data_IF_945150527314
#
_entry.id   IF_945150527314
#
_cell.length_a   1.000
_cell.length_b   1.000
_cell.length_c   1.000
_cell.angle_alpha   90.00
_cell.angle_beta   90.00
_cell.angle_gamma   90.00
#
_symmetry.space_group_name_H-M   'P 1'
#
loop_
_entity.id
_entity.type
_entity.pdbx_description
1 polymer ?
#
# COMPACT_ATOMS: atom_id res chain seq x y z
N UNK A 1 -32.83 11.71 15.13
CA UNK A 1 -33.64 10.97 14.10
C UNK A 1 -33.01 11.24 12.82
N UNK A 2 -31.92 10.73 12.53
CA UNK A 2 -31.24 10.79 11.51
C UNK A 2 -31.23 9.54 10.84
N UNK A 3 -31.33 9.34 9.37
CA UNK A 3 -31.43 8.36 8.96
C UNK A 3 -30.61 8.43 7.81
N UNK A 4 -28.90 7.20 8.32
CA UNK A 4 -28.22 6.82 7.30
C UNK A 4 -29.09 6.02 6.57
N UNK A 5 -28.65 6.48 5.41
CA UNK A 5 -29.19 6.23 4.09
C UNK A 5 -28.20 4.57 3.05
N UNK A 6 -28.79 3.73 3.56
CA UNK A 6 -28.14 2.61 2.84
C UNK A 6 -28.30 2.89 1.71
N UNK A 7 -27.74 2.78 0.39
CA UNK A 7 -28.31 2.75 -0.87
C UNK A 7 -28.01 1.67 -1.48
N UNK A 8 -29.48 0.66 -1.46
CA UNK A 8 -29.52 -0.22 -1.98
C UNK A 8 -29.63 -0.25 -3.60
N UNK A 9 -28.57 -0.92 -4.48
CA UNK A 9 -28.00 -0.78 -6.00
C UNK A 9 -29.06 -2.10 -6.32
N UNK A 10 -30.41 -1.74 -7.01
CA UNK A 10 -30.78 -3.04 -7.94
C UNK A 10 -29.71 -2.89 -9.21
N UNK A 11 -28.74 -4.12 -9.54
CA UNK A 11 -28.54 -4.41 -10.78
C UNK A 11 -29.47 -4.81 -11.57
N UNK A 12 -29.69 -3.93 -13.05
CA UNK A 12 -30.34 -4.22 -14.10
C UNK A 12 -29.27 -4.85 -15.18
N UNK A 13 -28.82 -6.21 -15.53
CA UNK A 13 -28.27 -7.22 -16.69
C UNK A 13 -28.34 -6.27 -17.98
N UNK A 14 -27.93 -5.83 -18.31
CA UNK A 14 -27.82 -6.11 -20.28
C UNK A 14 -26.51 -5.36 -20.76
N UNK A 15 -25.57 -5.89 -21.20
CA UNK A 15 -24.87 -5.45 -22.79
C UNK A 15 -23.53 -5.81 -22.68
N UNK A 16 -23.27 -6.64 -23.57
CA UNK A 16 -21.57 -7.25 -24.41
C UNK A 16 -20.61 -6.53 -24.04
N UNK A 17 -19.57 -6.29 -23.22
CA UNK A 17 -18.51 -5.33 -23.43
C UNK A 17 -17.61 -6.33 -24.43
N UNK A 18 -17.20 -5.36 -26.00
CA UNK A 18 -16.25 -5.42 -26.47
C UNK A 18 -14.65 -5.28 -26.40
N UNK A 19 -14.06 -6.43 -26.05
CA UNK A 19 -12.69 -5.86 -25.85
C UNK A 19 -12.04 -4.97 -27.09
N UNK A 20 -11.56 -3.62 -26.86
CA UNK A 20 -10.52 -3.08 -27.95
C UNK A 20 -9.51 -3.21 -27.40
N UNK A 21 -8.32 -4.08 -28.10
CA UNK A 21 -7.02 -3.98 -28.09
C UNK A 21 -6.37 -2.53 -28.47
N UNK A 22 -6.14 -1.76 -28.02
CA UNK A 22 -5.70 -0.66 -28.38
C UNK A 22 -3.64 -0.67 -28.57
N UNK A 23 -3.38 -1.27 -29.71
CA UNK A 23 -1.94 -1.36 -29.59
C UNK A 23 -1.00 -0.23 -29.24
N UNK A 24 -0.32 -0.41 -28.15
CA UNK A 24 1.25 0.41 -28.15
C UNK A 24 1.98 0.43 -29.10
N UNK A 25 2.13 1.78 -29.92
CA UNK A 25 2.89 1.25 -31.19
C UNK A 25 4.19 1.98 -30.48
N UNK A 26 5.61 1.45 -30.40
CA UNK A 26 6.50 2.23 -30.07
C UNK A 26 7.08 2.27 -31.05
N UNK A 27 7.85 3.78 -31.45
CA UNK A 27 8.43 4.58 -32.47
C UNK A 27 9.76 3.87 -31.91
N UNK A 28 10.22 3.50 -32.94
CA UNK A 28 11.89 2.89 -32.65
C UNK A 28 12.19 3.99 -33.83
N UNK A 29 12.85 5.47 -33.50
CA UNK A 29 13.57 5.95 -34.27
C UNK A 29 15.16 5.54 -34.44
N UNK A 30 15.97 5.82 -35.98
CA UNK A 30 17.09 5.54 -36.07
C UNK A 30 18.21 6.26 -35.93
N UNK A 31 19.02 6.22 -34.74
CA UNK A 31 20.13 7.40 -34.66
C UNK A 31 21.23 6.43 -34.28
N UNK A 32 22.26 6.37 -35.29
CA UNK A 32 23.41 5.64 -34.78
C UNK A 32 24.54 6.11 -34.60
N UNK A 33 25.39 5.66 -33.71
CA UNK A 33 26.86 5.30 -33.16
C UNK A 33 27.22 6.28 -31.64
N UNK A 34 26.20 6.44 -31.17
CA UNK A 34 26.36 6.88 -29.68
C UNK A 34 26.11 5.65 -28.89
N UNK A 35 25.33 4.41 -28.99
CA UNK A 35 25.52 2.97 -28.30
C UNK A 35 26.21 2.16 -27.21
N UNK A 36 27.30 2.48 -28.14
CA UNK A 36 28.54 1.61 -28.12
C UNK A 36 29.60 2.00 -26.81
N UNK A 37 29.65 3.21 -26.07
CA UNK A 37 29.59 3.75 -25.07
C UNK A 37 28.96 3.46 -23.91
N UNK A 38 28.16 3.83 -24.02
CA UNK A 38 26.53 3.22 -22.58
C UNK A 38 26.18 1.36 -22.90
N UNK A 39 26.74 1.21 -23.92
CA UNK A 39 26.77 -0.73 -23.59
C UNK A 39 27.45 -1.14 -22.48
N UNK A 40 28.81 -0.03 -22.50
CA UNK A 40 29.64 -0.95 -21.63
C UNK A 40 29.78 -0.27 -20.15
N UNK A 41 28.46 0.69 -19.76
CA UNK A 41 28.45 1.05 -18.58
C UNK A 41 27.44 0.26 -18.10
N UNK A 42 26.56 -0.80 -18.50
CA UNK A 42 25.26 -1.33 -18.67
C UNK A 42 26.01 -2.78 -17.96
N UNK A 43 27.20 -2.76 -18.57
CA UNK A 43 27.81 -4.25 -18.52
C UNK A 43 28.27 -4.60 -16.93
N UNK A 44 28.35 -4.17 -16.29
CA UNK A 44 28.95 -4.54 -14.64
C UNK A 44 27.36 -4.18 -14.11
N UNK A 45 25.97 -4.85 -14.10
CA UNK A 45 24.91 -4.63 -13.13
C UNK A 45 25.21 -5.77 -12.25
N UNK A 46 25.15 -5.03 -11.33
CA UNK A 46 25.70 -6.09 -9.95
C UNK A 46 23.90 -6.78 -10.03
N UNK A 47 24.26 -8.40 -9.96
CA UNK A 47 22.81 -8.81 -9.86
C UNK A 47 22.23 -8.56 -8.11
N UNK A 48 20.63 -8.79 -8.93
CA UNK A 48 19.99 -8.40 -7.36
C UNK A 48 20.30 -8.97 -6.39
N UNK A 49 21.32 -10.06 -6.20
CA UNK A 49 21.74 -10.78 -4.98
C UNK A 49 22.51 -10.77 -4.07
N UNK A 50 23.81 -9.71 -5.06
CA UNK A 50 24.16 -8.91 -4.81
C UNK A 50 24.37 -7.73 -3.43
N UNK A 51 23.41 -6.99 -3.86
CA UNK A 51 22.35 -5.87 -2.86
C UNK A 51 22.13 -6.75 -1.78
N UNK A 52 22.14 -8.22 -1.36
CA UNK A 52 21.58 -8.47 -0.29
C UNK A 52 23.37 -8.60 0.53
N UNK A 53 22.88 -8.11 1.71
CA UNK A 53 24.18 -7.69 2.57
C UNK A 53 24.74 -9.02 3.02
N UNK A 54 24.49 -9.73 3.15
CA UNK A 54 24.96 -11.59 3.67
C UNK A 54 24.91 -11.13 5.33
N UNK A 55 24.63 -10.26 5.65
CA UNK A 55 24.33 -10.00 7.15
C UNK A 55 22.79 -11.23 7.76
N UNK A 56 23.53 -11.55 9.16
CA UNK A 56 22.52 -12.89 10.25
C UNK A 56 21.44 -11.75 10.58
N UNK A 57 20.61 -12.05 10.93
CA UNK A 57 19.93 -13.46 10.37
C UNK A 57 19.51 -13.17 8.60
N UNK A 58 19.85 -14.09 7.93
CA UNK A 58 19.71 -13.45 6.38
C UNK A 58 18.29 -13.08 6.16
N UNK A 59 18.58 -12.36 4.92
CA UNK A 59 17.28 -11.38 4.37
C UNK A 59 17.29 -12.04 2.79
N UNK A 60 15.73 -12.13 2.37
CA UNK A 60 16.13 -12.41 0.87
C UNK A 60 15.05 -10.83 0.41
N UNK A 61 15.69 -9.88 -0.36
CA UNK A 61 15.31 -8.68 -1.32
C UNK A 61 13.94 -9.07 -1.87
N UNK A 62 13.08 -8.28 -1.25
CA UNK A 62 11.86 -7.97 -1.70
C UNK A 62 11.32 -6.87 -2.50
N UNK A 63 10.77 -7.10 -3.72
CA UNK A 63 9.93 -5.48 -3.75
C UNK A 63 8.70 -4.98 -2.78
N UNK A 64 8.43 -4.56 -2.17
CA UNK A 64 7.52 -4.28 -1.39
C UNK A 64 6.46 -3.19 -1.94
N UNK A 65 5.07 -3.53 -1.67
CA UNK A 65 4.35 -2.57 -2.16
C UNK A 65 4.38 -1.42 -1.63
N UNK A 66 3.79 -0.41 -2.13
CA UNK A 66 4.11 0.93 -1.62
C UNK A 66 2.53 1.47 -1.04
N UNK A 67 1.37 1.22 -1.45
CA UNK A 67 0.44 1.58 -0.56
C UNK A 67 -0.54 0.54 0.46
N UNK A 68 -0.29 -0.83 0.17
CA UNK A 68 -0.29 -1.85 1.82
C UNK A 68 1.18 -2.00 1.96
N UNK A 69 1.45 -1.45 3.23
CA UNK A 69 2.90 -1.68 3.39
C UNK A 69 3.25 -2.60 4.29
N UNK A 70 4.57 -3.10 4.50
CA UNK A 70 4.68 -3.85 5.36
C UNK A 70 5.52 -3.13 6.70
N UNK A 71 4.69 -3.84 8.02
CA UNK A 71 5.32 -3.69 9.58
C UNK A 71 6.83 -4.13 9.36
N UNK A 72 8.12 -3.12 9.07
CA UNK A 72 9.23 -3.57 8.26
C UNK A 72 9.22 -4.80 7.35
N UNK A 73 10.19 -4.54 6.85
CA UNK A 73 10.99 -5.30 6.04
C UNK A 73 10.53 -6.76 6.18
N UNK A 74 10.46 -7.76 5.75
CA UNK A 74 10.19 -9.45 5.84
C UNK A 74 11.70 -9.87 5.90
N UNK A 75 12.05 -10.17 7.18
CA UNK A 75 13.02 -10.62 7.43
C UNK A 75 13.75 -9.37 8.57
N UNK A 76 12.73 -8.40 8.97
CA UNK A 76 13.82 -7.03 9.60
C UNK A 76 14.63 -8.07 10.60
N UNK A 77 15.78 -6.77 11.23
CA UNK A 77 17.17 -7.19 11.42
C UNK A 77 16.96 -6.21 13.17
N UNK A 78 17.31 -7.12 14.07
CA UNK A 78 17.09 -6.04 15.71
C UNK A 78 17.62 -5.10 15.28
N UNK A 79 17.05 -4.10 15.60
CA UNK A 79 17.55 -2.04 15.54
C UNK A 79 17.21 -1.67 14.23
N UNK A 80 16.91 -1.86 13.40
CA UNK A 80 16.13 -1.72 12.32
C UNK A 80 14.98 -0.63 12.57
N UNK A 81 14.57 0.46 11.60
CA UNK A 81 13.75 1.94 12.57
C UNK A 81 13.56 2.65 10.58
N UNK A 82 12.45 2.61 10.47
CA UNK A 82 12.04 3.43 9.98
C UNK A 82 11.09 4.62 9.74
N UNK A 83 10.90 5.92 9.65
CA UNK A 83 9.64 6.68 9.46
C UNK A 83 9.19 6.69 7.95
N UNK A 84 8.13 6.99 7.77
CA UNK A 84 7.07 7.32 6.64
C UNK A 84 6.23 8.36 7.21
N UNK A 85 6.33 9.03 5.97
CA UNK A 85 5.27 9.81 5.56
C UNK A 85 4.82 10.17 3.91
N UNK A 86 2.99 9.65 4.15
CA UNK A 86 2.62 9.11 3.43
C UNK A 86 1.67 10.51 2.79
N UNK A 87 1.45 11.26 1.71
CA UNK A 87 0.32 12.02 1.30
C UNK A 87 -0.49 11.29 0.17
N UNK A 88 -1.62 11.55 0.29
CA UNK A 88 -3.15 10.84 -0.55
C UNK A 88 -3.87 12.29 -1.04
N UNK A 89 -4.20 11.56 -2.27
CA UNK A 89 -5.81 12.42 -2.71
C UNK A 89 -6.09 11.09 -3.38
N UNK A 90 -7.71 11.48 -2.74
CA UNK A 90 -8.54 10.59 -3.52
C UNK A 90 -10.04 11.78 -4.20
N UNK A 91 -10.35 11.73 -5.68
CA UNK A 91 -10.99 12.40 -6.03
C UNK A 91 -12.41 11.72 -5.73
N UNK A 92 -13.38 11.86 -5.04
CA UNK A 92 -14.83 10.96 -4.96
C UNK A 92 -15.40 12.19 -5.47
N UNK A 93 -17.03 11.74 -5.62
CA UNK A 93 -17.68 11.96 -6.92
C UNK A 93 -18.41 13.74 -6.27
N UNK A 94 -18.28 13.88 -4.88
CA UNK A 94 -19.03 15.23 -4.11
C UNK A 94 -17.91 15.76 -3.31
N UNK A 95 -16.80 15.17 -2.88
CA UNK A 95 -15.60 16.13 -2.26
C UNK A 95 -14.02 15.27 -3.12
N UNK A 96 -12.90 15.84 -2.28
CA UNK A 96 -11.73 15.43 -2.46
C UNK A 96 -11.58 14.85 -1.10
N UNK A 97 -11.02 13.96 -0.93
CA UNK A 97 -10.27 13.53 0.32
C UNK A 97 -8.74 13.57 0.25
N UNK A 98 -7.64 14.36 1.24
CA UNK A 98 -6.23 14.45 0.79
C UNK A 98 -6.18 13.83 2.53
N UNK A 99 -5.34 12.82 2.49
CA UNK A 99 -4.67 11.93 3.68
C UNK A 99 -2.93 12.10 3.69
N UNK A 100 -3.02 12.67 4.77
CA UNK A 100 -1.69 12.53 5.40
C UNK A 100 -1.78 11.34 6.93
N UNK A 101 -0.49 10.58 6.52
CA UNK A 101 0.19 9.39 7.15
C UNK A 101 1.33 10.07 8.08
N UNK A 102 1.59 9.37 9.38
CA UNK A 102 3.25 9.72 10.25
C UNK A 102 2.89 8.59 10.61
N UNK A 103 3.91 7.62 10.35
CA UNK A 103 4.35 6.49 10.37
C UNK A 103 5.60 5.94 11.61
N UNK A 104 5.78 5.25 12.36
CA UNK A 104 7.19 4.55 12.70
C UNK A 104 7.47 3.25 12.87
N UNK A 105 8.30 2.60 12.63
CA UNK A 105 8.57 1.55 12.30
C UNK A 105 10.32 0.97 13.10
N UNK A 106 9.79 -0.42 13.86
CA UNK A 106 11.23 -0.80 14.45
C UNK A 106 11.03 -2.21 14.48
N UNK A 107 12.69 -2.76 14.36
CA UNK A 107 12.63 -4.10 14.95
C UNK A 107 13.20 -4.46 16.10
N UNK A 108 12.34 -4.61 17.14
CA UNK A 108 13.33 -4.87 18.74
C UNK A 108 13.92 -6.41 18.60
N UNK A 109 13.94 -7.02 17.91
CA UNK A 109 14.18 -8.32 17.82
C UNK A 109 14.26 -8.89 16.29
N UNK A 110 16.05 -9.73 16.24
CA UNK A 110 15.32 -9.99 14.76
C UNK A 110 13.87 -11.08 13.86
N UNK A 111 13.71 -9.99 12.92
CA UNK A 111 12.34 -10.68 12.25
C UNK A 111 11.13 -10.64 12.93
N UNK A 112 10.88 -9.24 13.79
CA UNK A 112 9.94 -9.00 14.11
C UNK A 112 9.95 -7.26 13.97
N UNK A 113 8.87 -6.87 13.51
CA UNK A 113 8.66 -5.36 13.56
C UNK A 113 7.20 -4.94 13.84
N UNK A 114 7.68 -3.85 14.78
CA UNK A 114 6.36 -3.12 15.33
C UNK A 114 6.09 -1.70 14.44
N UNK A 115 4.89 -1.28 14.63
CA UNK A 115 4.62 -0.03 13.80
C UNK A 115 3.43 0.59 14.98
N UNK A 116 3.54 1.96 14.47
CA UNK A 116 2.91 3.01 15.26
C UNK A 116 2.29 4.14 14.25
N UNK A 117 1.64 4.49 13.59
CA UNK A 117 0.76 5.68 12.56
C UNK A 117 -0.05 5.80 12.95
N UNK A 118 -0.40 7.15 12.56
CA UNK A 118 -1.76 8.28 12.98
C UNK A 118 -1.84 8.95 11.31
N UNK A 119 -2.77 8.19 10.84
CA UNK A 119 -3.19 9.02 9.48
C UNK A 119 -4.57 9.79 9.94
N UNK A 120 -4.29 10.81 9.06
CA UNK A 120 -5.33 12.02 9.27
C UNK A 120 -6.03 12.02 7.56
N UNK A 121 -7.32 12.50 7.64
CA UNK A 121 -8.06 12.92 6.03
C UNK A 121 -8.64 14.34 6.78
N UNK A 122 -8.51 15.20 5.40
CA UNK A 122 -8.88 16.08 5.09
C UNK A 122 -9.58 15.99 3.84
N UNK A 123 -11.38 16.69 4.04
CA UNK A 123 -12.13 16.39 3.14
C UNK A 123 -12.53 17.91 2.60
N UNK A 124 -12.36 18.26 1.34
CA UNK A 124 -12.61 19.27 0.56
C UNK A 124 -13.99 19.07 -0.61
N UNK A 125 -15.58 19.81 -0.40
CA UNK A 125 -16.18 19.98 -1.03
C UNK A 125 -15.58 19.77 -2.76
N UNK A 126 -16.17 19.57 -3.41
CA UNK A 126 -16.30 19.81 -5.09
C UNK A 126 -16.96 20.77 -5.95
N UNK A 127 -16.47 21.69 -6.86
CA UNK A 127 -17.51 22.49 -6.91
C UNK A 127 -18.85 22.46 -7.75
N UNK A 128 -19.99 22.96 -7.13
CA UNK A 128 -21.70 22.88 -7.28
C UNK A 128 -21.90 22.00 -5.86
N UNK A 129 -21.32 21.26 -5.35
CA UNK A 129 -21.55 20.52 -3.86
C UNK A 129 -21.83 21.36 -2.58
N UNK A 130 -22.36 21.43 -1.52
CA UNK A 130 -22.95 21.66 -0.78
C UNK A 130 -21.71 21.25 0.38
N UNK A 131 -20.94 22.26 1.00
CA UNK A 131 -20.13 22.02 2.33
C UNK A 131 -20.31 20.83 3.34
N UNK A 132 -21.82 20.79 3.65
CA UNK A 132 -22.69 19.73 4.21
C UNK A 132 -22.40 18.24 3.90
N UNK A 133 -21.96 17.99 1.96
CA UNK A 133 -21.95 16.54 1.76
C UNK A 133 -20.61 16.35 1.82
N UNK A 134 -19.36 16.97 2.58
CA UNK A 134 -18.23 15.99 2.52
C UNK A 134 -18.60 16.14 3.93
N UNK A 135 -17.40 14.65 4.40
CA UNK A 135 -17.19 14.37 5.55
C UNK A 135 -16.55 15.57 6.78
N UNK A 136 -16.09 15.44 7.99
CA UNK A 136 -15.81 16.11 8.62
C UNK A 136 -13.86 15.72 8.59
N UNK A 137 -12.87 16.66 8.75
CA UNK A 137 -11.41 16.00 8.62
C UNK A 137 -11.35 15.98 10.43
N UNK A 138 -10.45 14.92 10.03
CA UNK A 138 -10.36 14.34 11.64
C UNK A 138 -8.85 13.27 11.31
N UNK A 139 -8.28 12.93 12.54
CA UNK A 139 -7.13 12.08 13.08
C UNK A 139 -8.14 10.51 12.88
N UNK A 140 -8.19 9.43 11.61
CA UNK A 140 -8.47 8.33 11.45
C UNK A 140 -8.55 7.42 12.75
N UNK A 141 -7.59 7.19 13.13
CA UNK A 141 -7.27 6.59 14.13
C UNK A 141 -5.48 6.62 14.65
N UNK A 142 -5.58 5.99 15.30
CA UNK A 142 -4.60 5.24 16.61
C UNK A 142 -4.36 3.53 15.86
N UNK A 143 -3.26 3.87 14.42
CA UNK A 143 -2.45 2.11 14.18
C UNK A 143 -1.93 1.87 15.24
N UNK A 144 -1.37 0.44 15.36
CA UNK A 144 -0.73 -0.01 15.69
C UNK A 144 -0.35 -1.33 15.47
N UNK A 145 0.79 -1.99 15.13
CA UNK A 145 0.93 -3.03 14.40
C UNK A 145 2.07 -3.95 14.82
N UNK A 146 2.07 -5.45 14.63
CA UNK A 146 3.09 -6.24 14.59
C UNK A 146 3.29 -7.25 13.52
N UNK A 147 4.65 -7.37 13.02
CA UNK A 147 4.41 -8.51 11.85
C UNK A 147 5.84 -9.82 12.41
N UNK A 148 5.54 -10.81 12.20
CA UNK A 148 6.40 -11.56 12.41
C UNK A 148 6.64 -12.64 10.99
N UNK A 149 8.26 -12.35 10.95
CA UNK A 149 8.62 -13.39 9.91
C UNK A 149 9.08 -14.49 10.20
N UNK A 150 8.56 -15.90 10.22
CA UNK A 150 8.34 -16.69 10.58
C UNK A 150 9.20 -17.62 9.53
N UNK A 151 9.20 -17.34 8.39
CA UNK A 151 10.10 -17.97 7.24
C UNK A 151 10.87 -17.34 5.94
N UNK A 152 11.96 -17.39 6.18
CA UNK A 152 12.93 -16.53 5.14
C UNK A 152 13.61 -17.78 4.25
N UNK A 153 13.71 -18.50 3.19
CA UNK A 153 13.88 -18.79 2.50
C UNK A 153 14.60 -18.90 1.17
N UNK A 154 16.41 -18.49 1.50
CA UNK A 154 17.33 -17.97 0.26
C UNK A 154 17.06 -18.98 -0.68
N UNK A 155 17.19 -20.02 -0.26
CA UNK A 155 16.95 -21.11 -1.98
C UNK A 155 16.28 -20.85 -2.47
N UNK A 156 14.89 -20.47 -2.76
CA UNK A 156 13.78 -20.12 -2.83
C UNK A 156 13.39 -19.16 -3.39
N UNK A 157 14.19 -18.41 -2.91
CA UNK A 157 13.72 -16.60 -2.88
C UNK A 157 12.19 -16.28 -2.10
N UNK A 158 11.87 -17.13 -1.05
CA UNK A 158 10.66 -16.93 -0.36
C UNK A 158 11.08 -16.52 0.91
N UNK A 159 9.99 -15.53 1.42
CA UNK A 159 9.78 -15.13 2.91
C UNK A 159 8.35 -14.91 3.19
N UNK A 160 7.88 -15.44 4.44
CA UNK A 160 6.62 -15.66 4.58
C UNK A 160 6.57 -15.17 6.05
N UNK A 161 5.74 -14.07 6.30
CA UNK A 161 5.43 -13.24 8.17
C UNK A 161 3.58 -13.63 8.05
N UNK A 162 3.40 -13.56 9.49
CA UNK A 162 2.18 -13.28 9.88
C UNK A 162 2.28 -12.22 10.86
N UNK A 163 1.43 -11.28 10.85
CA UNK A 163 0.83 -9.83 11.33
C UNK A 163 -0.43 -9.47 11.92
N UNK A 164 -0.42 -8.51 12.89
CA UNK A 164 -1.99 -8.08 12.91
C UNK A 164 -1.44 -6.65 12.97
N UNK A 165 -2.69 -5.80 12.39
CA UNK A 165 -3.12 -4.29 13.14
C UNK A 165 -3.89 -4.78 13.47
N UNK A 166 -3.98 -3.18 14.71
CA UNK A 166 -5.20 -2.78 15.63
C UNK A 166 -5.40 -1.08 14.95
N UNK A 167 -6.61 -0.86 14.54
CA UNK A 167 -7.26 0.54 14.34
C UNK A 167 -8.09 0.93 15.99
N UNK A 168 -7.16 1.52 16.63
CA UNK A 168 -8.50 2.49 17.41
C UNK A 168 -8.74 3.97 16.64
N UNK A 169 -10.27 3.43 16.02
CA UNK A 169 -10.99 4.90 15.03
C UNK A 169 -10.83 5.81 16.54
N UNK A 170 -10.88 7.03 15.91
CA UNK A 170 -10.97 8.18 16.76
C UNK A 170 -12.40 9.16 15.80
N UNK A 171 -13.04 9.99 16.60
CA UNK A 171 -13.62 11.04 16.09
C UNK A 171 -13.33 12.20 15.18
N UNK A 172 -14.32 12.67 14.17
CA UNK A 172 -14.02 13.76 13.61
C UNK A 172 -13.78 14.84 14.53
N UNK A 173 -12.74 15.72 14.12
CA UNK A 173 -12.20 17.14 14.98
C UNK A 173 -13.34 17.62 15.73
N UNK A 174 -14.48 17.96 14.86
CA UNK A 174 -15.55 18.68 15.41
C UNK A 174 -16.37 18.18 16.41
N UNK A 175 -16.35 16.78 17.00
CA UNK A 175 -16.74 16.28 18.04
C UNK A 175 -15.49 15.42 18.54
N UNK A 176 -14.68 15.62 18.47
CA UNK A 176 -13.20 15.47 19.33
C UNK A 176 -13.72 15.08 20.54
N UNK A 177 -12.97 13.59 21.33
CA UNK A 177 -12.91 13.20 22.63
C UNK A 177 -14.19 13.44 23.41
N UNK A 178 -15.43 13.39 22.42
CA UNK A 178 -16.68 13.21 22.96
C UNK A 178 -17.81 11.65 22.24
N UNK A 179 -17.57 10.54 22.29
CA UNK A 179 -16.54 10.07 22.74
C UNK A 179 -15.15 10.13 22.17
N UNK A 180 -13.88 10.07 22.69
CA UNK A 180 -12.56 9.60 22.16
C UNK A 180 -12.46 8.85 20.52
N UNK A 181 -12.93 7.43 21.15
CA UNK A 181 -12.80 6.54 19.97
C UNK A 181 -14.35 5.99 19.80
N UNK A 182 -14.46 6.05 18.44
CA UNK A 182 -15.76 5.39 17.87
C UNK A 182 -15.70 3.95 17.73
N UNK A 183 -14.51 3.29 17.57
CA UNK A 183 -14.78 2.10 16.82
C UNK A 183 -13.68 1.60 17.16
N UNK A 184 -13.56 0.32 16.78
CA UNK A 184 -11.81 -0.51 16.46
C UNK A 184 -12.15 -1.33 15.53
N UNK A 185 -10.78 -1.18 14.75
CA UNK A 185 -10.64 -2.51 13.71
C UNK A 185 -9.79 -3.33 14.01
N UNK A 186 -9.56 -4.61 13.75
CA UNK A 186 -8.87 -5.91 14.05
C UNK A 186 -8.28 -6.89 12.80
N UNK A 187 -7.23 -6.58 12.24
CA UNK A 187 -6.31 -6.88 10.93
C UNK A 187 -5.71 -7.99 11.32
N UNK A 188 -5.77 -9.38 11.47
CA UNK A 188 -5.13 -10.39 11.21
C UNK A 188 -4.64 -10.57 9.83
N UNK A 189 -3.37 -10.80 9.93
CA UNK A 189 -3.00 -10.95 8.20
C UNK A 189 -1.69 -11.75 7.87
N UNK A 190 -1.51 -12.72 6.90
CA UNK A 190 -0.29 -13.09 5.98
C UNK A 190 -0.32 -12.74 4.75
N UNK A 191 1.76 -12.59 4.93
CA UNK A 191 2.24 -12.25 3.69
C UNK A 191 2.87 -13.36 3.36
N UNK A 192 3.31 -13.25 2.34
CA UNK A 192 3.92 -14.27 1.01
C UNK A 192 4.67 -13.46 0.04
N UNK A 193 6.15 -13.32 0.07
CA UNK A 193 6.77 -12.45 -0.85
C UNK A 193 7.82 -13.78 -1.64
N UNK A 194 7.78 -13.41 -2.77
CA UNK A 194 8.72 -14.28 -3.49
C UNK A 194 9.49 -13.77 -4.71
N UNK A 195 10.81 -14.11 -4.86
CA UNK A 195 11.56 -13.39 -6.17
C UNK A 195 11.45 -14.24 -6.71
N UNK A 196 11.45 -13.62 -8.58
CA UNK A 196 11.52 -15.04 -9.45
C UNK A 196 12.34 -14.56 -10.55
N UNK A 197 13.81 -15.21 -10.44
CA UNK A 197 14.96 -15.21 -10.88
C UNK A 197 15.54 -13.74 -10.02
N UNK A 198 16.14 -12.86 -11.17
CA UNK A 198 17.13 -11.97 -10.49
C UNK A 198 15.99 -10.30 -10.23
N UNK A 199 14.88 -10.41 -11.03
CA UNK A 199 14.53 -9.01 -10.87
C UNK A 199 12.91 -8.86 -11.18
N UNK A 200 12.35 -10.08 -10.83
CA UNK A 200 10.40 -10.16 -10.82
C UNK A 200 10.19 -10.16 -9.80
N UNK A 201 9.36 -9.74 -8.66
CA UNK A 201 8.85 -9.93 -7.44
C UNK A 201 7.40 -10.39 -7.53
N UNK A 202 6.64 -10.66 -6.64
CA UNK A 202 5.25 -11.14 -6.21
C UNK A 202 5.41 -10.96 -4.50
N UNK A 203 4.18 -10.39 -4.09
CA UNK A 203 3.97 -10.33 -3.16
C UNK A 203 2.08 -10.42 -3.32
N UNK A 204 1.91 -11.31 -2.11
CA UNK A 204 0.32 -11.46 -1.52
C UNK A 204 0.43 -10.95 -0.39
N UNK A 205 -0.49 -9.81 -0.13
CA UNK A 205 -0.75 -9.70 1.31
C UNK A 205 -2.71 -10.37 1.40
N UNK A 206 -3.15 -11.11 2.71
CA UNK A 206 -4.36 -11.08 2.91
C UNK A 206 -4.66 -11.57 4.47
N UNK A 207 -5.44 -11.11 4.70
CA UNK A 207 -6.74 -11.15 6.11
C UNK A 207 -7.78 -10.76 6.16
N UNK A 208 -9.02 -10.90 7.02
CA UNK A 208 -9.98 -10.52 7.17
C UNK A 208 -9.83 -9.40 8.35
N UNK A 209 -10.58 -8.57 8.32
CA UNK A 209 -10.72 -7.26 8.76
C UNK A 209 -11.89 -7.34 9.39
N UNK A 210 -12.37 -6.44 10.80
CA UNK A 210 -13.35 -7.13 11.78
C UNK A 210 -13.62 -5.38 12.50
N UNK A 211 -14.51 -4.92 12.00
CA UNK A 211 -14.67 -3.54 12.68
C UNK A 211 -15.95 -4.14 13.80
N UNK A 212 -15.98 -2.90 14.90
CA UNK A 212 -16.43 -2.86 15.79
C UNK A 212 -16.95 -1.31 16.05
N UNK A 213 -18.18 -0.66 15.91
CA UNK A 213 -18.38 0.46 16.39
C UNK A 213 -19.46 0.31 17.79
N UNK A 214 -18.43 1.69 18.24
CA UNK A 214 -18.72 1.58 20.28
C UNK A 214 -20.42 2.07 20.58
N UNK A 215 -20.61 2.67 19.85
CA UNK A 215 -22.20 3.35 19.78
C UNK A 215 -23.10 2.53 19.49
N UNK A 216 -22.98 1.52 18.91
CA UNK A 216 -24.06 0.44 18.52
C UNK A 216 -23.99 -0.78 19.17
N UNK A 217 -22.29 -1.04 19.06
CA UNK A 217 -22.04 -2.59 19.26
C UNK A 217 -22.02 -3.29 18.17
N UNK A 218 -22.07 -3.00 16.81
CA UNK A 218 -22.31 -3.87 15.53
C UNK A 218 -20.67 -4.11 15.39
N UNK A 219 -20.68 -5.30 14.90
CA UNK A 219 -19.77 -5.76 13.98
C UNK A 219 -20.14 -5.85 12.43
N UNK A 220 -18.87 -5.52 11.93
CA UNK A 220 -18.56 -5.34 10.29
C UNK A 220 -17.47 -6.61 10.24
N UNK A 221 -17.28 -7.29 8.95
CA UNK A 221 -16.46 -8.04 8.68
C UNK A 221 -16.30 -7.68 7.06
N UNK A 222 -14.90 -7.96 6.77
CA UNK A 222 -14.72 -7.67 5.15
C UNK A 222 -12.87 -8.57 5.36
N UNK A 223 -12.98 -9.26 3.70
CA UNK A 223 -11.56 -10.28 3.64
C UNK A 223 -10.69 -9.07 2.76
N UNK A 224 -9.38 -8.97 2.86
CA UNK A 224 -8.60 -8.73 1.81
C UNK A 224 -8.01 -9.62 1.53
N UNK A 225 -7.34 -8.98 0.09
CA UNK A 225 -6.61 -10.32 -0.70
C UNK A 225 -5.78 -9.11 -1.84
N UNK A 226 -4.17 -9.03 -1.39
CA UNK A 226 -3.90 -7.87 -2.41
C UNK A 226 -2.97 -8.16 -2.65
N UNK A 227 -2.45 -8.34 -4.19
CA UNK A 227 -1.53 -8.97 -4.65
C UNK A 227 -1.05 -7.80 -5.64
N UNK A 228 0.63 -8.08 -5.58
CA UNK A 228 1.51 -7.28 -6.75
C UNK A 228 2.77 -7.85 -7.45
N UNK A 229 3.15 -7.26 -8.12
CA UNK A 229 3.89 -7.56 -9.00
C UNK A 229 5.13 -6.61 -9.48
N UNK A 230 6.48 -6.92 -9.54
CA UNK A 230 7.10 -5.45 -9.41
C UNK A 230 8.48 -6.28 -10.23
N UNK A 231 8.88 -5.06 -10.89
CA UNK A 231 10.21 -5.32 -11.42
C UNK A 231 11.16 -4.57 -10.91
N UNK A 232 12.41 -5.20 -10.11
CA UNK A 232 13.25 -4.00 -9.74
C UNK A 232 14.37 -3.88 -10.82
N UNK A 233 14.68 -2.88 -10.76
CA UNK A 233 16.27 -1.77 -11.87
C UNK A 233 16.99 -2.85 -11.48
N UNK A 234 17.97 -3.72 -12.42
CA UNK A 234 19.10 -3.78 -12.11
C UNK A 234 19.95 -3.13 -11.32
N UNK A 235 21.16 -3.90 -10.55
CA UNK A 235 22.01 -2.81 -9.65
C UNK A 235 21.43 -2.01 -8.86
N UNK A 236 20.13 -1.99 -8.47
CA UNK A 236 19.57 -0.77 -7.83
C UNK A 236 18.21 -1.65 -6.59
N UNK A 237 17.97 -0.51 -5.49
CA UNK A 237 16.56 -1.21 -5.04
C UNK A 237 15.51 -0.22 -5.25
N UNK A 238 15.18 0.56 -6.69
CA UNK A 238 14.47 1.15 -7.25
C UNK A 238 13.30 -0.09 -7.94
N UNK A 239 12.05 -0.07 -7.99
CA UNK A 239 11.37 -0.74 -8.86
C UNK A 239 10.46 -0.35 -9.75
N UNK A 240 9.19 -0.80 -10.81
CA UNK A 240 8.51 -0.71 -10.83
C UNK A 240 7.53 -1.60 -10.73
N UNK A 241 6.08 -1.44 -10.71
CA UNK A 241 5.12 -2.20 -10.32
C UNK A 241 3.72 -2.06 -10.59
N UNK A 242 3.00 -3.16 -10.20
CA UNK A 242 1.32 -3.16 -10.15
C UNK A 242 0.95 -3.94 -8.96
N UNK A 243 -0.22 -2.88 -8.28
CA UNK A 243 -0.68 -3.59 -7.06
C UNK A 243 -2.37 -3.97 -7.41
N UNK A 244 -2.80 -5.25 -6.63
CA UNK A 244 -4.73 -4.94 -7.14
C UNK A 244 -4.53 -5.22 -5.79
N UNK A 245 -5.44 -4.43 -5.26
CA UNK A 245 -6.05 -4.26 -3.54
C UNK A 245 -7.06 -4.53 -3.92
N UNK A 246 -7.69 -5.68 -3.66
CA UNK A 246 -9.30 -6.50 -3.59
C UNK A 246 -9.68 -6.59 -2.04
N UNK A 247 -11.10 -5.80 -2.02
CA UNK A 247 -12.07 -6.36 -0.94
C UNK A 247 -12.99 -7.03 -1.15
N UNK A 248 -13.54 -8.08 -0.27
CA UNK A 248 -14.63 -8.56 0.06
C UNK A 248 -15.33 -8.22 0.89
N UNK A 249 -16.50 -7.51 1.10
CA UNK A 249 -17.16 -7.18 1.93
C UNK A 249 -18.95 -6.89 1.44
N UNK A 250 -19.36 -7.42 2.26
CA UNK A 250 -21.05 -8.47 2.51
C UNK A 250 -21.73 -9.21 1.28
N UNK A 251 -20.30 -9.55 0.58
CA UNK A 251 -20.43 -10.18 -0.59
C UNK A 251 -20.04 -9.55 -1.49
N UNK A 252 -19.76 -8.50 -1.72
CA UNK A 252 -19.69 -7.38 -2.82
C UNK A 252 -18.07 -7.49 -3.14
N UNK A 253 -17.74 -7.42 -3.85
CA UNK A 253 -16.01 -7.36 -4.29
C UNK A 253 -16.19 -5.87 -5.18
N UNK A 254 -14.51 -5.71 -4.52
CA UNK A 254 -14.07 -3.98 -4.70
C UNK A 254 -12.53 -4.20 -5.44
N UNK A 255 -12.06 -3.87 -6.32
CA UNK A 255 -10.79 -3.60 -6.61
C UNK A 255 -10.37 -2.45 -7.02
N UNK A 256 -9.13 -1.96 -6.69
CA UNK A 256 -8.29 -1.35 -6.75
C UNK A 256 -6.98 -1.56 -7.61
N UNK A 257 -6.82 -1.17 -8.64
CA UNK A 257 -5.46 -1.48 -9.66
C UNK A 257 -4.42 0.04 -9.17
N UNK A 258 -3.20 -0.26 -8.60
CA UNK A 258 -2.34 0.29 -8.21
C UNK A 258 -0.77 0.47 -9.29
N UNK A 259 -1.12 1.10 -10.48
CA UNK A 259 0.95 1.05 -10.91
C UNK A 259 1.82 2.29 -9.49
N UNK A 260 2.55 1.61 -9.68
CA UNK A 260 3.97 1.91 -8.48
C UNK A 260 5.12 2.19 -8.77
N UNK A 261 6.06 3.11 -8.80
CA UNK A 261 7.48 3.54 -8.45
C UNK A 261 7.78 3.73 -7.28
N UNK A 262 9.15 3.15 -6.72
CA UNK A 262 10.09 3.51 -5.71
C UNK A 262 11.12 3.76 -5.86
N UNK A 263 11.54 5.02 -5.76
CA UNK A 263 12.89 5.57 -6.59
C UNK A 263 14.26 5.64 -4.93
N UNK A 264 15.22 4.96 -5.33
CA UNK A 264 16.18 5.30 -3.80
C UNK A 264 16.76 6.97 -3.90
N UNK A 265 16.69 8.05 -3.82
CA UNK A 265 16.71 9.46 -3.70
C UNK A 265 18.52 9.41 -2.79
N UNK A 266 18.74 8.92 -1.92
CA UNK A 266 19.88 9.11 -1.47
C UNK A 266 20.19 7.74 -0.41
N UNK A 267 21.22 7.13 0.16
CA UNK A 267 21.67 6.20 1.18
C UNK A 267 20.41 5.87 2.16
N UNK A 268 19.57 6.66 2.29
CA UNK A 268 19.04 6.57 3.53
C UNK A 268 16.85 7.42 3.18
N UNK A 269 16.83 7.44 2.13
CA UNK A 269 15.63 8.28 1.52
C UNK A 269 15.16 7.73 0.19
N UNK A 270 14.29 6.74 0.36
CA UNK A 270 13.02 6.41 -0.51
C UNK A 270 12.07 7.30 -1.17
N UNK A 271 12.06 7.65 -2.06
CA UNK A 271 10.42 7.81 -2.25
C UNK A 271 9.55 6.89 -3.06
N UNK A 272 8.36 6.51 -2.28
CA UNK A 272 6.76 5.86 -3.59
C UNK A 272 6.43 6.55 -4.40
N UNK A 273 5.55 6.22 -5.35
CA UNK A 273 4.46 7.37 -5.94
C UNK A 273 3.46 5.95 -6.37
N UNK A 274 2.03 6.29 -6.05
CA UNK A 274 1.32 5.00 -6.31
C UNK A 274 0.50 5.82 -6.75
N UNK A 275 -0.50 5.53 -8.36
CA UNK A 275 -1.91 6.03 -8.72
C UNK A 275 -2.81 4.94 -8.12
N UNK A 276 -3.97 4.97 -8.18
CA UNK A 276 -4.92 4.26 -7.79
C UNK A 276 -6.28 4.50 -8.98
N UNK A 277 -6.51 3.07 -9.61
CA UNK A 277 -7.72 3.38 -10.56
C UNK A 277 -8.71 1.98 -10.48
N UNK A 278 -9.60 2.72 -9.28
CA UNK A 278 -10.51 2.06 -9.23
C UNK A 278 -11.80 1.28 -10.46
N UNK A 279 -11.82 -0.22 -10.29
CA UNK A 279 -12.90 -1.05 -10.86
C UNK A 279 -14.33 -0.18 -11.21
N UNK A 280 -14.63 -0.11 -9.63
CA UNK A 280 -15.79 0.33 -9.48
C UNK A 280 -15.88 2.04 -9.65
N UNK A 281 -16.09 2.96 -10.05
CA UNK A 281 -16.70 4.41 -10.17
C UNK A 281 -17.47 5.16 -9.87
N UNK A 282 -18.23 4.28 -8.43
CA UNK A 282 -19.44 4.81 -8.38
C UNK A 282 -19.26 5.45 -7.12
N UNK A 283 -17.93 5.77 -6.40
CA UNK A 283 -17.62 6.28 -5.00
C UNK A 283 -16.33 6.87 -5.53
N UNK A 284 -15.34 6.42 -6.30
CA UNK A 284 -14.36 7.23 -6.46
C UNK A 284 -13.85 7.02 -7.74
N UNK A 285 -13.26 8.20 -8.07
CA UNK A 285 -12.58 8.38 -9.76
C UNK A 285 -11.61 7.59 -9.85
N UNK A 286 -10.64 8.41 -8.63
CA UNK A 286 -9.57 8.40 -8.87
C UNK A 286 -8.66 8.35 -7.82
N UNK A 287 -7.26 8.02 -7.69
CA UNK A 287 -6.90 7.87 -6.26
C UNK A 287 -5.30 8.59 -6.84
N UNK A 288 -4.46 8.95 -6.07
CA UNK A 288 -2.91 8.79 -6.33
C UNK A 288 -2.21 9.40 -4.58
N UNK A 289 -1.10 8.49 -4.71
CA UNK A 289 -0.42 8.82 -2.74
C UNK A 289 1.23 8.78 -3.21
N UNK A 290 1.93 9.29 -2.77
CA UNK A 290 3.50 9.21 -2.77
C UNK A 290 3.73 8.84 -0.95
N UNK A 291 4.78 8.60 -0.69
CA UNK A 291 4.99 8.22 0.13
C UNK A 291 6.76 8.35 0.28
N UNK A 292 7.42 9.02 1.67
CA UNK A 292 9.11 9.61 1.77
C UNK A 292 9.27 8.26 3.17
N UNK A 293 10.15 7.87 2.71
CA UNK A 293 10.55 6.52 3.25
C UNK A 293 11.74 7.05 4.00
N UNK A 294 12.11 7.60 5.30
CA UNK A 294 13.37 7.26 6.10
C UNK A 294 14.12 6.26 6.53
N UNK A 295 15.13 5.79 6.13
CA UNK A 295 15.51 4.59 7.09
C UNK A 295 16.88 5.43 7.02
N UNK A 296 17.15 5.69 8.80
CA UNK A 296 18.11 6.24 9.41
C UNK A 296 19.15 4.66 9.37
N UNK A 297 20.50 4.76 8.85
CA UNK A 297 21.66 3.95 9.19
C UNK A 297 21.32 4.06 10.89
N UNK A 298 22.22 2.59 10.99
CA UNK A 298 22.05 2.20 12.38
C UNK A 298 23.27 2.66 13.13
#
# INVERSE_FOLDING_TARGET
MSHCGVLTIQWRNTGRIHFLLTSVLVLILPGGQGLAQEKQIFAQQIPQQELEDGLEPYKVLHAEPLYIDLIRDLGARKGEKEWNIGMGLTDNLNFDSYEVLVEYEWAPVNRLGLEVELPFTFYSPTGGTSADMAPSNQLDALQVAIQWTFLVKPEIATSMALGYLNEFQLTPFDSFANPLFKGNAYNPFLVVAKRWGQHFHSLIYTGPIFEQEYNTGDWESAYEINTSFHYMIPGTINFIGVEFKKALEHGDFDMTIRPQMRLDISESLLIGIVAGIPIARENERYSAFMRLIYEPKP
#
